data_IF_200191791616
#
_entry.id   IF_200191791616
#
_cell.length_a   1.000
_cell.length_b   1.000
_cell.length_c   1.000
_cell.angle_alpha   90.00
_cell.angle_beta   90.00
_cell.angle_gamma   90.00
#
_symmetry.space_group_name_H-M   'P 1'
#
loop_
_entity.id
_entity.type
_entity.pdbx_description
1 polymer ?
#
# COMPACT_ATOMS: atom_id res chain seq x y z
N UNK A 1 80.54 -16.20 -25.67
CA UNK A 1 81.27 -15.14 -25.44
C UNK A 1 79.67 -14.01 -25.50
N UNK A 2 80.27 -13.62 -24.32
CA UNK A 2 79.14 -12.38 -23.76
C UNK A 2 79.21 -10.90 -24.00
N UNK A 3 78.95 -10.24 -24.64
CA UNK A 3 79.88 -8.90 -24.99
C UNK A 3 78.97 -8.31 -24.27
N UNK A 4 79.91 -7.14 -23.30
CA UNK A 4 79.18 -6.62 -21.95
C UNK A 4 79.28 -5.45 -22.75
N UNK A 5 78.56 -4.92 -23.40
CA UNK A 5 78.10 -3.29 -23.84
C UNK A 5 77.93 -2.05 -22.49
N UNK A 6 78.37 -1.75 -22.31
CA UNK A 6 78.60 -0.11 -21.09
C UNK A 6 77.59 0.56 -21.87
N UNK A 7 76.16 0.48 -21.18
CA UNK A 7 75.35 1.95 -21.65
C UNK A 7 75.60 3.15 -21.43
N UNK A 8 75.71 4.00 -22.29
CA UNK A 8 76.38 5.29 -22.80
C UNK A 8 75.36 6.57 -21.70
N UNK A 9 76.71 7.09 -21.10
CA UNK A 9 76.18 7.76 -20.00
C UNK A 9 75.07 9.50 -20.05
N UNK A 10 75.12 9.92 -21.60
CA UNK A 10 74.17 11.01 -22.18
C UNK A 10 72.42 10.14 -22.11
N UNK A 11 72.22 8.92 -21.98
CA UNK A 11 71.24 8.34 -22.24
C UNK A 11 70.39 8.99 -21.08
N UNK A 12 70.84 8.94 -19.81
CA UNK A 12 70.98 9.03 -18.62
C UNK A 12 70.45 10.62 -18.12
N UNK A 13 71.56 11.07 -18.59
CA UNK A 13 70.76 12.58 -18.44
C UNK A 13 69.89 13.31 -19.03
N UNK A 14 69.27 13.09 -20.26
CA UNK A 14 68.05 12.87 -20.71
C UNK A 14 66.69 12.44 -20.25
N UNK A 15 67.19 11.03 -19.72
CA UNK A 15 65.84 10.63 -18.73
C UNK A 15 65.93 11.10 -17.05
N UNK A 16 66.92 11.87 -16.92
CA UNK A 16 66.84 12.93 -15.52
C UNK A 16 66.36 14.21 -15.80
N UNK A 17 66.48 15.01 -17.15
CA UNK A 17 65.82 15.98 -17.32
C UNK A 17 64.14 15.94 -18.08
N UNK A 18 63.85 14.74 -18.81
CA UNK A 18 62.39 14.44 -18.87
C UNK A 18 61.85 14.25 -17.27
N UNK A 19 62.18 13.44 -16.64
CA UNK A 19 61.84 13.01 -15.37
C UNK A 19 61.64 13.97 -14.75
N UNK A 20 62.93 15.14 -14.70
CA UNK A 20 62.48 16.55 -13.85
C UNK A 20 61.05 17.52 -14.17
N UNK A 21 60.78 17.26 -15.77
CA UNK A 21 59.86 18.24 -16.04
C UNK A 21 58.61 17.34 -15.73
N UNK A 22 58.33 16.16 -15.44
CA UNK A 22 57.58 15.10 -15.06
C UNK A 22 56.56 15.43 -13.74
N UNK A 23 57.69 15.35 -12.78
CA UNK A 23 58.03 15.33 -11.36
C UNK A 23 57.68 17.20 -11.02
N UNK A 24 57.73 18.08 -12.01
CA UNK A 24 57.15 19.63 -11.79
C UNK A 24 55.38 20.07 -11.93
N UNK A 25 55.15 18.91 -13.47
CA UNK A 25 53.74 19.13 -13.38
C UNK A 25 53.19 18.36 -12.37
N UNK A 26 53.36 16.87 -12.10
CA UNK A 26 52.73 15.90 -11.09
C UNK A 26 52.59 16.71 -9.48
N UNK A 27 53.45 17.98 -9.15
CA UNK A 27 53.32 18.71 -7.96
C UNK A 27 52.23 19.72 -7.94
N UNK A 28 51.79 20.05 -9.26
CA UNK A 28 50.64 20.97 -9.43
C UNK A 28 49.38 20.12 -10.08
N UNK A 29 49.32 19.44 -8.64
CA UNK A 29 47.71 19.07 -8.77
C UNK A 29 46.89 20.08 -8.79
N UNK A 30 46.17 20.52 -9.84
CA UNK A 30 45.16 21.28 -10.07
C UNK A 30 44.07 21.37 -8.59
N UNK A 31 43.75 22.26 -8.10
CA UNK A 31 42.74 21.95 -7.13
C UNK A 31 41.50 21.45 -7.74
N UNK A 32 40.86 20.11 -7.67
CA UNK A 32 39.96 19.66 -8.86
C UNK A 32 38.46 20.99 -8.62
N UNK A 33 38.46 21.63 -9.94
CA UNK A 33 36.71 22.31 -10.32
C UNK A 33 35.93 22.42 -9.06
N UNK A 34 35.35 23.01 -8.10
CA UNK A 34 34.48 22.72 -7.17
C UNK A 34 32.97 22.03 -7.89
N UNK A 35 32.71 22.39 -9.16
CA UNK A 35 31.71 21.77 -10.52
C UNK A 35 31.99 20.36 -10.55
N UNK A 36 33.32 19.89 -11.04
CA UNK A 36 33.65 18.29 -10.50
C UNK A 36 33.26 17.61 -9.73
N UNK A 37 33.45 18.32 -8.35
CA UNK A 37 33.03 17.84 -7.12
C UNK A 37 31.85 17.70 -6.87
N UNK A 38 30.90 18.50 -7.14
CA UNK A 38 29.25 18.60 -7.64
C UNK A 38 28.67 17.56 -8.84
N UNK A 39 29.52 17.29 -9.56
CA UNK A 39 28.81 16.87 -10.39
C UNK A 39 29.22 14.92 -10.05
N UNK A 40 30.25 15.22 -9.61
CA UNK A 40 30.79 13.42 -9.17
C UNK A 40 29.80 12.90 -8.11
N UNK A 41 29.46 14.22 -6.88
CA UNK A 41 28.78 13.97 -5.93
C UNK A 41 27.17 13.78 -6.42
N UNK A 42 26.43 14.12 -7.50
CA UNK A 42 25.46 14.39 -8.44
C UNK A 42 25.05 13.25 -8.92
N UNK A 43 26.20 12.71 -9.48
CA UNK A 43 25.92 11.13 -10.38
C UNK A 43 26.50 10.00 -9.30
N UNK A 44 26.92 10.36 -8.36
CA UNK A 44 27.18 9.63 -6.99
C UNK A 44 25.62 8.94 -6.00
N UNK A 45 25.29 10.18 -5.96
CA UNK A 45 24.05 10.29 -5.24
C UNK A 45 22.53 9.49 -6.40
N UNK A 46 22.63 10.05 -7.54
CA UNK A 46 22.09 9.19 -8.91
C UNK A 46 22.06 7.62 -9.00
N UNK A 47 23.24 7.34 -8.91
CA UNK A 47 23.52 5.72 -8.68
C UNK A 47 22.78 5.16 -7.73
N UNK A 48 23.33 5.51 -6.23
CA UNK A 48 22.74 5.43 -4.99
C UNK A 48 21.05 5.06 -5.07
N UNK A 49 20.50 6.32 -5.43
CA UNK A 49 19.29 6.13 -5.23
C UNK A 49 18.48 4.91 -6.01
N UNK A 50 19.02 4.85 -7.52
CA UNK A 50 18.73 4.56 -8.45
C UNK A 50 19.03 2.95 -8.11
N UNK A 51 20.05 2.21 -7.48
CA UNK A 51 19.92 1.13 -6.85
C UNK A 51 19.29 0.92 -5.56
N UNK A 52 18.95 1.47 -4.19
CA UNK A 52 18.03 1.55 -3.45
C UNK A 52 16.52 1.46 -3.97
N UNK A 53 15.77 2.18 -5.18
CA UNK A 53 14.88 2.55 -5.33
C UNK A 53 14.37 0.44 -6.19
N UNK A 54 15.19 -0.23 -7.03
CA UNK A 54 15.57 -1.60 -7.59
C UNK A 54 15.12 -2.68 -6.52
N UNK A 55 16.19 -2.55 -5.47
CA UNK A 55 16.02 -3.62 -4.58
C UNK A 55 14.79 -3.23 -4.01
N UNK A 56 14.40 -2.18 -3.11
CA UNK A 56 13.02 -2.49 -2.78
C UNK A 56 12.38 -2.71 -3.68
N UNK A 57 11.53 -2.61 -5.01
CA UNK A 57 11.08 -3.12 -5.89
C UNK A 57 11.45 -4.77 -5.56
N UNK A 58 12.89 -5.23 -5.33
CA UNK A 58 12.82 -6.45 -6.06
C UNK A 58 12.65 -7.23 -4.45
N UNK A 59 12.64 -6.89 -3.30
CA UNK A 59 12.51 -7.43 -2.16
C UNK A 59 10.94 -7.00 -1.57
N UNK A 60 10.20 -6.28 -2.36
CA UNK A 60 8.61 -6.27 -2.28
C UNK A 60 8.56 -7.65 -3.43
N UNK A 61 8.88 -7.80 -4.73
CA UNK A 61 8.63 -9.25 -5.30
C UNK A 61 8.75 -10.50 -4.71
N UNK A 62 10.17 -10.79 -3.91
CA UNK A 62 10.79 -11.73 -3.79
C UNK A 62 10.65 -12.12 -2.15
N UNK A 63 10.06 -10.91 -1.19
CA UNK A 63 9.27 -11.37 -0.48
C UNK A 63 7.25 -11.58 -0.32
N UNK A 64 7.34 -12.52 -1.01
CA UNK A 64 6.31 -13.28 -1.65
C UNK A 64 4.82 -13.02 -0.09
N UNK A 65 3.87 -12.48 -0.23
CA UNK A 65 2.85 -12.99 0.24
C UNK A 65 2.85 -13.04 1.52
N UNK A 66 3.94 -13.01 2.78
CA UNK A 66 3.64 -13.39 4.41
C UNK A 66 4.25 -12.13 5.02
N UNK A 67 4.94 -11.14 4.58
CA UNK A 67 4.89 -9.85 5.76
C UNK A 67 4.15 -9.26 5.75
N UNK A 68 3.43 -8.53 4.56
CA UNK A 68 2.92 -6.99 4.51
C UNK A 68 1.07 -7.27 4.92
N UNK A 69 0.51 -8.47 5.17
CA UNK A 69 -0.73 -9.01 5.42
C UNK A 69 -0.21 -9.33 6.91
N UNK A 70 0.93 -9.61 8.06
CA UNK A 70 1.15 -9.95 9.13
C UNK A 70 1.25 -8.27 9.67
N UNK A 71 1.89 -7.71 8.92
CA UNK A 71 2.36 -6.16 9.78
C UNK A 71 0.51 -5.72 10.04
N UNK A 72 -0.08 -5.38 9.29
CA UNK A 72 -1.27 -4.92 8.95
C UNK A 72 -2.17 -6.25 10.28
N UNK A 73 -2.22 -6.80 10.01
CA UNK A 73 -3.14 -8.02 11.35
C UNK A 73 -2.15 -7.38 12.80
N UNK A 74 -0.74 -7.31 12.77
CA UNK A 74 -0.13 -6.95 13.88
C UNK A 74 -0.70 -5.61 14.67
N UNK A 75 -0.47 -4.80 13.70
CA UNK A 75 -1.52 -3.19 14.05
C UNK A 75 -3.03 -3.46 14.46
N UNK A 76 -3.68 -4.27 14.03
CA UNK A 76 -4.99 -4.65 14.53
C UNK A 76 -5.14 -5.67 15.86
N UNK A 77 -3.98 -6.24 15.77
CA UNK A 77 -3.66 -7.05 17.26
C UNK A 77 -3.14 -6.34 18.35
N UNK A 78 -2.51 -5.36 18.04
CA UNK A 78 -1.54 -4.68 19.46
C UNK A 78 -2.38 -3.28 19.56
N UNK A 79 -3.80 -3.31 18.65
CA UNK A 79 -4.52 -1.94 18.92
C UNK A 79 -6.28 -2.56 19.39
N UNK A 80 -6.03 -4.21 20.16
CA UNK A 80 -7.67 -4.11 20.58
C UNK A 80 -7.49 -6.08 20.16
N UNK A 81 -8.20 -6.21 21.70
CA UNK A 81 -9.15 -5.82 22.43
C UNK A 81 -8.55 -6.24 24.24
N UNK A 82 -8.24 -4.61 24.25
CA UNK A 82 -8.36 -4.66 25.94
C UNK A 82 -10.33 -4.59 26.34
N UNK A 83 -11.03 -5.90 26.98
CA UNK A 83 -12.16 -5.51 27.21
C UNK A 83 -12.80 -4.72 28.31
N UNK A 84 -13.81 -4.13 27.68
CA UNK A 84 -14.52 -3.89 28.85
C UNK A 84 -14.61 -3.28 29.93
N UNK A 85 -15.31 -1.90 30.01
CA UNK A 85 -16.39 -1.63 31.45
C UNK A 85 -17.38 -0.17 30.87
N UNK A 86 -18.91 -0.78 31.32
CA UNK A 86 -19.93 0.12 31.40
C UNK A 86 -20.38 1.27 30.55
N UNK A 87 -20.54 1.15 29.61
CA UNK A 87 -21.65 2.15 28.78
C UNK A 87 -22.45 1.47 27.78
N UNK A 88 -24.07 1.06 28.11
CA UNK A 88 -25.04 0.27 27.56
C UNK A 88 -25.18 0.73 25.77
N UNK A 89 -24.09 0.62 24.61
CA UNK A 89 -23.89 0.64 23.41
C UNK A 89 -24.11 -0.19 23.57
N UNK A 90 -24.90 -1.18 22.03
CA UNK A 90 -24.24 -2.30 21.55
C UNK A 90 -23.12 -2.21 21.01
N UNK A 91 -22.11 -3.57 21.13
CA UNK A 91 -20.99 -3.28 20.44
C UNK A 91 -20.65 -3.86 18.70
N UNK A 92 -21.50 -3.19 18.25
CA UNK A 92 -21.83 -3.48 16.76
C UNK A 92 -21.51 -2.14 16.00
N UNK A 93 -21.56 -1.38 16.68
CA UNK A 93 -21.12 0.47 15.83
C UNK A 93 -19.71 0.56 15.31
N UNK A 94 -19.98 0.76 14.28
CA UNK A 94 -18.30 0.43 13.02
C UNK A 94 -18.71 2.36 13.30
N UNK A 95 -17.06 3.01 13.51
CA UNK A 95 -16.95 4.12 13.50
C UNK A 95 -16.20 4.75 12.33
N UNK A 96 -16.52 5.55 11.93
CA UNK A 96 -16.20 6.04 10.44
C UNK A 96 -15.91 7.36 10.59
N UNK A 97 -15.09 8.30 9.58
CA UNK A 97 -15.06 9.56 9.31
C UNK A 97 -15.95 10.30 8.21
N UNK A 98 -16.56 10.79 8.44
CA UNK A 98 -17.27 12.29 7.36
C UNK A 98 -16.35 12.03 6.28
N UNK A 99 -16.72 11.82 5.08
CA UNK A 99 -16.10 11.86 3.30
C UNK A 99 -15.24 10.75 3.20
N UNK A 100 -14.63 10.02 4.30
CA UNK A 100 -13.43 8.80 4.10
C UNK A 100 -14.20 7.55 3.65
N UNK A 101 -13.61 6.66 2.77
CA UNK A 101 -14.48 5.85 2.28
C UNK A 101 -14.34 4.69 3.29
N UNK A 102 -14.68 4.08 3.70
CA UNK A 102 -14.57 2.69 4.52
C UNK A 102 -14.88 1.76 3.95
N UNK A 103 -14.27 0.61 4.64
CA UNK A 103 -14.90 -1.18 3.93
C UNK A 103 -15.60 -1.78 4.89
N UNK A 104 -17.20 -1.96 4.57
CA UNK A 104 -17.49 -2.94 5.54
C UNK A 104 -17.09 -4.54 4.90
N UNK A 105 -16.86 -5.58 6.07
CA UNK A 105 -16.99 -6.60 5.54
C UNK A 105 -17.97 -7.22 6.00
N UNK A 106 -18.99 -7.59 5.00
CA UNK A 106 -20.04 -8.67 4.92
C UNK A 106 -20.20 -10.37 5.30
N UNK A 107 -20.29 -10.42 6.51
CA UNK A 107 -20.59 -11.84 6.23
C UNK A 107 -21.78 -12.57 6.64
N UNK A 108 -22.08 -13.74 5.86
CA UNK A 108 -23.23 -14.44 5.76
C UNK A 108 -23.11 -15.04 7.22
N UNK A 109 -23.11 -14.87 8.01
CA UNK A 109 -23.13 -15.46 9.27
C UNK A 109 -24.03 -16.16 9.81
N UNK A 110 -24.59 -17.37 9.94
CA UNK A 110 -25.54 -17.94 10.33
C UNK A 110 -26.66 -18.26 9.42
N UNK A 111 -26.57 -17.60 7.81
CA UNK A 111 -27.49 -18.32 6.61
C UNK A 111 -26.34 -19.67 6.04
N UNK A 112 -27.49 -20.89 6.78
CA UNK A 112 -26.62 -22.13 6.70
C UNK A 112 -26.11 -22.44 4.98
N UNK A 113 -24.70 -22.29 5.30
CA UNK A 113 -23.75 -22.71 3.50
C UNK A 113 -24.53 -24.14 3.23
N UNK A 114 -24.89 -25.08 3.58
CA UNK A 114 -25.23 -26.49 3.40
C UNK A 114 -26.26 -27.00 2.94
N UNK A 115 -27.31 -25.89 3.23
CA UNK A 115 -28.69 -26.50 2.51
C UNK A 115 -29.34 -26.01 1.02
N UNK A 116 -29.73 -26.57 0.65
CA UNK A 116 -30.16 -25.69 -1.06
C UNK A 116 -31.25 -24.18 -1.00
N UNK A 117 -31.13 -24.05 0.44
CA UNK A 117 -31.75 -22.99 0.20
C UNK A 117 -30.96 -21.69 0.28
N UNK A 118 -29.71 -21.83 -0.42
CA UNK A 118 -28.71 -21.23 -0.33
C UNK A 118 -29.03 -19.59 -0.75
N UNK A 119 -28.83 -18.59 -0.19
CA UNK A 119 -28.74 -17.53 -0.48
C UNK A 119 -28.19 -17.44 -2.34
N UNK A 120 -28.73 -16.76 -2.67
CA UNK A 120 -28.70 -16.09 -4.11
C UNK A 120 -28.17 -15.03 -4.24
N UNK A 121 -29.07 -13.84 -3.61
CA UNK A 121 -28.15 -12.38 -3.73
C UNK A 121 -27.93 -11.94 -2.21
N UNK A 122 -27.46 -11.04 -2.14
CA UNK A 122 -26.40 -10.27 -1.02
C UNK A 122 -27.20 -8.86 -1.30
N UNK A 123 -27.99 -8.38 -1.05
CA UNK A 123 -28.75 -6.64 -1.65
C UNK A 123 -28.41 -5.94 -0.14
N UNK A 124 -27.40 -4.71 -0.45
CA UNK A 124 -26.99 -4.05 0.34
C UNK A 124 -28.10 -3.01 0.09
N UNK A 125 -28.78 -2.17 1.33
CA UNK A 125 -29.34 -0.63 1.21
C UNK A 125 -28.81 0.23 2.03
N UNK A 126 -28.40 1.44 1.47
CA UNK A 126 -27.74 2.62 2.11
C UNK A 126 -28.85 4.02 2.73
N UNK A 127 -28.98 4.18 3.90
CA UNK A 127 -29.87 5.28 4.32
C UNK A 127 -29.09 6.47 3.63
N UNK A 128 -30.21 7.53 3.81
CA UNK A 128 -29.60 8.98 3.01
C UNK A 128 -28.32 9.53 3.92
N UNK A 129 -27.49 10.04 2.77
CA UNK A 129 -26.66 10.72 3.18
C UNK A 129 -24.98 9.46 2.96
N UNK A 130 -25.70 8.63 3.32
CA UNK A 130 -24.72 7.32 2.85
C UNK A 130 -24.89 6.54 1.15
N UNK A 131 -23.60 6.92 0.59
CA UNK A 131 -23.33 6.37 -0.61
C UNK A 131 -21.96 5.40 -0.26
N UNK A 132 -22.23 4.40 -1.89
CA UNK A 132 -21.47 3.90 -2.26
C UNK A 132 -19.99 4.14 -3.17
N UNK A 133 -18.79 3.63 -2.78
CA UNK A 133 -17.64 4.42 -3.20
C UNK A 133 -16.94 3.45 -3.82
N UNK A 134 -16.74 3.99 -5.16
CA UNK A 134 -15.75 3.32 -6.03
C UNK A 134 -14.88 3.97 -7.17
N UNK A 135 -13.38 4.09 -6.76
CA UNK A 135 -12.76 4.51 -8.22
C UNK A 135 -12.69 4.40 -9.45
N UNK A 136 -12.95 2.95 -9.70
CA UNK A 136 -13.31 2.09 -11.06
C UNK A 136 -14.85 2.55 -11.54
N UNK A 137 -15.75 2.67 -10.25
CA UNK A 137 -17.10 2.93 -11.24
C UNK A 137 -18.00 3.73 -10.16
N UNK A 138 -17.34 5.41 -10.38
CA UNK A 138 -17.72 6.30 -9.56
C UNK A 138 -19.45 6.48 -9.91
N UNK A 139 -20.11 5.98 -10.93
CA UNK A 139 -21.55 5.54 -10.83
C UNK A 139 -22.08 5.13 -9.79
N UNK A 140 -21.95 4.41 -8.83
CA UNK A 140 -22.56 3.56 -8.50
C UNK A 140 -22.57 4.59 -6.68
N UNK A 141 -22.07 5.83 -6.82
CA UNK A 141 -22.51 6.96 -6.05
C UNK A 141 -23.81 7.48 -5.78
N UNK A 142 -24.31 7.01 -6.97
CA UNK A 142 -26.03 7.67 -7.03
C UNK A 142 -26.89 6.07 -6.64
N UNK A 143 -26.35 5.20 -6.37
CA UNK A 143 -27.45 3.91 -6.23
C UNK A 143 -27.59 4.03 -4.61
N UNK A 144 -28.86 3.43 -3.95
CA UNK A 144 -29.43 3.51 -2.88
C UNK A 144 -28.93 2.05 -2.37
N UNK A 145 -28.93 0.95 -3.48
CA UNK A 145 -29.21 -0.30 -3.36
C UNK A 145 -27.83 -0.99 -4.63
N UNK A 146 -27.45 -2.09 -4.36
CA UNK A 146 -26.40 -2.61 -4.70
C UNK A 146 -26.86 -4.08 -4.45
N UNK A 147 -27.30 -5.37 -5.88
CA UNK A 147 -27.27 -6.75 -5.22
C UNK A 147 -26.26 -7.47 -5.67
N UNK A 148 -25.80 -8.32 -5.05
CA UNK A 148 -24.26 -8.88 -5.29
C UNK A 148 -24.98 -10.56 -5.69
N UNK A 149 -24.63 -10.83 -6.72
CA UNK A 149 -24.89 -12.51 -6.90
C UNK A 149 -23.94 -13.31 -6.25
N UNK A 150 -24.54 -14.61 -5.80
CA UNK A 150 -23.82 -15.45 -5.23
C UNK A 150 -22.83 -15.83 -5.86
N UNK A 151 -23.16 -16.30 -7.18
CA UNK A 151 -21.96 -17.27 -8.47
C UNK A 151 -20.72 -16.12 -7.98
N UNK A 152 -20.91 -14.98 -8.13
CA UNK A 152 -19.86 -13.88 -8.40
C UNK A 152 -18.99 -13.76 -7.16
N UNK A 153 -19.86 -14.36 -5.93
CA UNK A 153 -19.11 -13.86 -4.34
C UNK A 153 -18.75 -15.04 -3.39
N UNK A 154 -19.16 -16.79 -3.89
CA UNK A 154 -18.60 -17.63 -3.84
C UNK A 154 -17.21 -17.59 -3.89
N UNK A 155 -16.71 -17.75 -4.87
CA UNK A 155 -15.28 -17.42 -5.41
C UNK A 155 -14.36 -16.40 -3.96
N UNK A 156 -14.79 -15.63 -3.33
CA UNK A 156 -14.21 -15.23 -2.08
C UNK A 156 -14.96 -15.12 -1.11
N UNK A 157 -14.57 -15.55 0.27
CA UNK A 157 -15.07 -15.74 1.19
C UNK A 157 -15.85 -14.53 2.03
N UNK A 158 -15.10 -13.17 1.81
CA UNK A 158 -15.36 -12.04 2.50
C UNK A 158 -15.98 -10.96 1.54
N UNK A 159 -17.01 -10.03 1.33
CA UNK A 159 -17.30 -9.33 0.56
C UNK A 159 -17.09 -7.78 0.86
N UNK A 160 -16.23 -7.13 0.74
CA UNK A 160 -16.08 -5.38 0.90
C UNK A 160 -17.11 -4.52 0.42
N UNK A 161 -17.82 -4.14 1.00
CA UNK A 161 -18.34 -3.21 0.25
C UNK A 161 -18.17 -1.77 1.12
N UNK A 162 -17.29 -0.63 0.31
CA UNK A 162 -16.95 0.62 0.32
C UNK A 162 -18.08 1.61 0.48
N UNK A 163 -18.37 2.10 1.25
CA UNK A 163 -19.05 3.37 1.25
C UNK A 163 -18.41 4.62 2.05
N UNK A 164 -19.24 5.49 1.76
CA UNK A 164 -18.69 6.70 2.23
C UNK A 164 -19.69 7.88 2.80
N UNK A 165 -20.13 8.67 3.99
CA UNK A 165 -20.85 9.26 4.14
C UNK A 165 -20.45 10.91 3.77
N UNK A 166 -21.69 11.66 3.73
CA UNK A 166 -21.39 13.10 3.64
C UNK A 166 -21.52 14.02 4.66
N UNK A 167 -22.79 13.15 6.02
CA UNK A 167 -23.20 13.72 7.11
C UNK A 167 -22.56 12.79 8.10
N UNK A 168 -22.30 13.82 8.73
CA UNK A 168 -22.14 13.01 10.61
C UNK A 168 -23.45 12.23 11.00
N UNK A 169 -23.44 11.27 12.08
CA UNK A 169 -24.45 10.70 12.42
C UNK A 169 -24.67 9.14 12.28
N UNK A 170 -24.90 8.53 13.95
CA UNK A 170 -25.56 7.20 13.58
C UNK A 170 -26.20 6.60 11.99
N UNK A 171 -26.02 6.34 11.27
CA UNK A 171 -26.86 5.60 10.30
C UNK A 171 -26.62 3.88 9.86
N UNK A 172 -27.70 3.44 9.75
CA UNK A 172 -28.02 1.88 9.78
C UNK A 172 -28.16 1.32 8.58
N UNK A 173 -27.16 1.05 8.08
CA UNK A 173 -27.13 0.21 6.80
C UNK A 173 -28.15 -1.42 6.79
N UNK A 174 -28.79 -1.69 5.62
CA UNK A 174 -29.35 -2.65 5.95
C UNK A 174 -29.18 -3.89 4.82
N UNK A 175 -28.41 -4.91 5.19
CA UNK A 175 -28.15 -6.10 4.38
C UNK A 175 -28.77 -7.22 4.63
N UNK A 176 -29.41 -7.85 3.30
CA UNK A 176 -30.51 -8.26 3.05
C UNK A 176 -30.05 -9.85 2.38
N UNK A 177 -30.09 -11.17 2.85
CA UNK A 177 -29.78 -12.42 2.11
C UNK A 177 -31.06 -12.98 1.66
N UNK A 178 -31.02 -13.14 0.19
CA UNK A 178 -32.22 -13.51 -0.47
C UNK A 178 -31.99 -14.81 -1.16
N UNK A 179 -33.15 -15.20 -1.36
CA UNK A 179 -33.12 -16.75 -1.96
C UNK A 179 -33.12 -16.61 -3.44
N UNK A 180 -33.31 -17.70 -4.27
CA UNK A 180 -33.68 -17.61 -5.68
C UNK A 180 -34.96 -17.09 -5.71
N UNK A 181 -36.09 -17.37 -5.13
CA UNK A 181 -37.21 -17.11 -5.10
C UNK A 181 -37.56 -15.58 -4.82
N UNK A 182 -36.91 -14.29 -4.74
CA UNK A 182 -36.97 -13.44 -4.36
C UNK A 182 -36.96 -13.20 -2.47
N UNK A 183 -37.44 -14.35 -1.97
CA UNK A 183 -37.52 -14.27 -0.17
C UNK A 183 -36.16 -14.06 0.83
N UNK A 184 -36.61 -13.01 1.28
CA UNK A 184 -35.46 -12.40 2.20
C UNK A 184 -35.40 -13.29 3.52
N UNK A 185 -34.25 -14.23 3.60
CA UNK A 185 -33.65 -15.62 4.02
C UNK A 185 -33.35 -14.75 5.94
N UNK A 186 -33.00 -13.41 5.45
CA UNK A 186 -32.28 -13.15 6.60
C UNK A 186 -31.83 -11.36 6.59
N UNK A 187 -31.93 -10.26 7.38
CA UNK A 187 -31.94 -9.05 7.26
C UNK A 187 -31.02 -9.02 7.94
N UNK A 188 -30.27 -7.90 8.06
CA UNK A 188 -29.20 -7.66 9.26
C UNK A 188 -28.92 -6.13 9.29
N UNK A 189 -29.04 -4.85 10.55
CA UNK A 189 -28.57 -4.07 10.63
C UNK A 189 -27.35 -3.42 10.99
N UNK A 190 -26.76 -3.07 10.02
CA UNK A 190 -25.43 -2.58 10.56
C UNK A 190 -25.21 -1.29 10.64
N UNK A 191 -24.95 -0.59 12.06
CA UNK A 191 -25.23 0.48 12.59
C UNK A 191 -23.82 1.25 12.26
N UNK A 192 -23.61 2.25 11.63
CA UNK A 192 -22.48 3.09 11.49
C UNK A 192 -22.46 4.34 12.12
N UNK A 193 -21.54 4.84 13.12
CA UNK A 193 -21.47 6.38 13.52
C UNK A 193 -20.45 6.86 12.70
N UNK A 194 -20.89 7.58 12.06
CA UNK A 194 -20.01 9.12 11.16
C UNK A 194 -19.73 10.28 12.04
N UNK A 195 -18.33 10.41 12.39
CA UNK A 195 -18.04 11.62 12.94
C UNK A 195 -17.26 12.85 11.94
N UNK A 196 -17.53 13.93 12.43
CA UNK A 196 -16.66 14.96 11.83
C UNK A 196 -15.51 14.99 12.86
N UNK A 197 -14.31 15.43 12.35
CA UNK A 197 -13.41 16.29 12.33
C UNK A 197 -13.79 17.35 12.80
N UNK A 198 -13.76 17.77 13.89
CA UNK A 198 -14.11 18.65 15.12
C UNK A 198 -12.81 19.26 14.52
N UNK A 199 -12.68 20.35 13.80
CA UNK A 199 -11.68 21.34 13.26
C UNK A 199 -11.21 22.32 14.34
#
# INVERSE_FOLDING_TARGET
MAENRHPNENDSSLEKEIQGIFRKVENEVPDPSPFLKTRVLALYRERVKSRRGLLFWRLATFSGVGFGMAAIAFLLIVRGPLSSSSTGLPDTQFKALVGQPMAIQLKPAGVGMSSNDAFRRVEVLLPDGVRFYSLKYPQISKWKQISLEREKLAEKAKFPVIIRSDTAGTKTIKVRFVNVEGQILKEQNLETYFYSRVG
#
